data_IF_490620590903
#
_entry.id   IF_490620590903
#
_cell.length_a   1.000
_cell.length_b   1.000
_cell.length_c   1.000
_cell.angle_alpha   90.00
_cell.angle_beta   90.00
_cell.angle_gamma   90.00
#
_symmetry.space_group_name_H-M   'P 1'
#
loop_
_entity.id
_entity.type
_entity.pdbx_description
1 polymer ?
#
# COMPACT_ATOMS: atom_id res chain seq x y z
N UNK A 1 -11.53 -10.96 2.31
CA UNK A 1 -12.61 -10.66 2.09
C UNK A 1 -12.64 -9.38 1.05
N UNK A 2 -13.28 -9.00 0.06
CA UNK A 2 -12.88 -7.81 -1.29
C UNK A 2 -14.27 -7.18 -0.76
N UNK A 3 -14.16 -6.04 -0.34
CA UNK A 3 -15.24 -5.00 -0.14
C UNK A 3 -15.10 -4.27 -1.68
N UNK A 4 -16.15 -3.89 -2.70
CA UNK A 4 -16.11 -3.29 -4.34
C UNK A 4 -16.13 -2.02 -4.12
N UNK A 5 -16.63 -1.14 -3.05
CA UNK A 5 -17.74 -0.30 -3.51
C UNK A 5 -17.66 0.25 -4.91
N UNK A 6 -18.66 0.16 -5.86
CA UNK A 6 -19.32 0.48 -7.32
C UNK A 6 -19.89 1.63 -7.37
N UNK A 7 -19.45 3.07 -7.31
CA UNK A 7 -19.91 3.69 -7.81
C UNK A 7 -20.53 3.48 -9.28
N UNK A 8 -21.85 3.62 -8.82
CA UNK A 8 -22.93 3.55 -10.32
C UNK A 8 -22.33 4.76 -10.56
N UNK A 9 -22.65 5.61 -11.75
CA UNK A 9 -22.84 6.55 -12.65
C UNK A 9 -24.19 7.15 -12.56
N UNK A 10 -24.51 8.09 -12.81
CA UNK A 10 -26.17 8.71 -12.35
C UNK A 10 -27.13 8.25 -13.81
N UNK A 11 -27.87 7.58 -14.20
CA UNK A 11 -28.80 7.30 -15.44
C UNK A 11 -29.20 8.74 -15.80
N UNK A 12 -28.92 9.29 -16.80
CA UNK A 12 -29.78 10.16 -17.47
C UNK A 12 -30.83 10.40 -17.49
N UNK A 13 -31.61 11.25 -16.93
CA UNK A 13 -33.07 11.05 -16.94
C UNK A 13 -33.49 12.08 -18.34
N UNK A 14 -33.95 11.30 -19.81
CA UNK A 14 -34.55 12.44 -20.56
C UNK A 14 -35.74 12.10 -20.41
N UNK A 15 -36.65 12.70 -20.27
CA UNK A 15 -37.98 13.03 -20.42
C UNK A 15 -38.36 12.86 -21.66
N UNK A 16 -39.44 11.72 -22.18
CA UNK A 16 -40.43 12.13 -23.38
C UNK A 16 -41.93 11.56 -22.98
N UNK A 17 -42.54 12.60 -23.13
CA UNK A 17 -44.07 12.64 -22.93
C UNK A 17 -44.65 12.76 -24.69
N UNK A 18 -45.88 11.25 -24.21
CA UNK A 18 -46.84 11.94 -25.32
C UNK A 18 -47.25 10.67 -26.06
N UNK A 19 -48.78 10.01 -25.45
CA UNK A 19 -49.80 9.89 -26.01
C UNK A 19 -50.29 8.06 -26.55
N UNK A 20 -50.63 7.74 -26.16
CA UNK A 20 -51.92 6.63 -26.60
C UNK A 20 -51.99 5.71 -28.03
N UNK A 21 -52.19 4.79 -28.38
CA UNK A 21 -53.45 4.20 -28.37
C UNK A 21 -53.03 2.16 -28.67
N UNK A 22 -53.95 1.87 -28.96
CA UNK A 22 -54.39 0.67 -29.19
C UNK A 22 -54.01 -0.94 -28.74
N UNK A 23 -54.88 -1.54 -28.01
CA UNK A 23 -55.30 -3.31 -28.12
C UNK A 23 -54.71 -3.89 -29.45
N UNK A 24 -54.13 -5.30 -29.17
CA UNK A 24 -54.07 -6.48 -30.10
C UNK A 24 -53.57 -7.79 -29.74
N UNK A 25 -54.24 -8.79 -29.30
CA UNK A 25 -53.94 -10.08 -28.62
C UNK A 25 -53.46 -10.98 -30.05
N UNK A 26 -52.72 -12.19 -29.89
CA UNK A 26 -52.57 -12.79 -30.01
C UNK A 26 -51.53 -13.86 -29.67
N UNK A 27 -51.35 -15.03 -30.40
CA UNK A 27 -51.13 -16.65 -29.51
C UNK A 27 -49.89 -16.91 -30.07
N UNK A 28 -48.86 -17.54 -29.48
CA UNK A 28 -48.41 -18.80 -29.03
C UNK A 28 -47.87 -19.34 -30.66
N UNK A 29 -46.13 -19.83 -30.09
CA UNK A 29 -45.22 -21.19 -30.78
C UNK A 29 -44.06 -20.92 -30.74
N UNK A 30 -43.37 -21.60 -30.45
CA UNK A 30 -42.13 -22.67 -31.27
C UNK A 30 -40.78 -22.22 -31.55
N UNK A 31 -40.15 -23.21 -30.40
CA UNK A 31 -38.88 -24.16 -30.88
C UNK A 31 -37.43 -23.06 -31.26
N UNK A 32 -36.41 -23.14 -30.53
CA UNK A 32 -34.62 -23.70 -30.28
C UNK A 32 -34.26 -22.83 -31.83
N UNK A 33 -33.30 -22.13 -31.18
CA UNK A 33 -31.36 -22.75 -31.65
C UNK A 33 -30.47 -22.04 -30.72
N UNK A 34 -29.44 -22.95 -30.42
CA UNK A 34 -28.81 -22.36 -30.00
C UNK A 34 -27.23 -21.59 -31.00
N UNK A 35 -26.68 -20.90 -30.48
CA UNK A 35 -24.80 -21.48 -31.00
C UNK A 35 -24.16 -21.28 -29.90
N UNK A 36 -23.00 -21.85 -29.93
CA UNK A 36 -21.86 -22.50 -29.19
C UNK A 36 -20.98 -20.83 -29.77
N UNK A 37 -19.37 -20.40 -29.23
CA UNK A 37 -18.50 -19.60 -29.84
C UNK A 37 -17.80 -19.69 -28.80
N UNK A 38 -15.98 -19.86 -29.17
CA UNK A 38 -15.08 -19.96 -28.52
C UNK A 38 -14.15 -18.72 -28.58
N UNK A 39 -13.58 -17.97 -28.09
CA UNK A 39 -12.66 -17.15 -28.06
C UNK A 39 -11.16 -17.35 -27.66
N UNK A 40 -10.48 -17.10 -28.86
CA UNK A 40 -9.01 -17.72 -28.91
C UNK A 40 -8.21 -16.05 -28.04
N UNK A 41 -6.91 -16.45 -27.22
CA UNK A 41 -5.95 -15.83 -26.42
C UNK A 41 -5.06 -15.14 -27.63
N UNK A 42 -5.22 -13.75 -27.42
CA UNK A 42 -3.82 -13.26 -28.40
C UNK A 42 -2.36 -12.83 -27.53
N UNK A 43 -1.53 -13.36 -27.76
CA UNK A 43 -0.18 -12.76 -27.24
C UNK A 43 0.76 -12.27 -28.42
N UNK A 44 0.71 -10.64 -28.48
CA UNK A 44 1.46 -10.04 -29.29
C UNK A 44 2.97 -9.86 -29.01
N UNK A 45 4.04 -10.12 -30.02
CA UNK A 45 5.28 -9.59 -29.97
C UNK A 45 5.96 -8.31 -30.44
N UNK A 46 6.65 -7.37 -29.87
CA UNK A 46 7.01 -6.47 -30.66
C UNK A 46 8.53 -6.55 -31.10
N UNK A 47 8.68 -6.33 -32.47
CA UNK A 47 10.44 -6.10 -33.00
C UNK A 47 10.65 -4.47 -33.10
N UNK A 48 12.27 -4.13 -32.80
CA UNK A 48 12.14 -3.10 -33.01
C UNK A 48 13.12 -2.37 -34.15
N UNK A 49 13.11 -1.45 -34.89
CA UNK A 49 13.77 -1.01 -36.18
C UNK A 49 14.71 -0.28 -35.74
N UNK A 50 15.54 -0.25 -36.37
CA UNK A 50 17.01 0.30 -36.76
C UNK A 50 16.88 1.84 -37.62
N UNK A 51 17.50 2.44 -37.18
CA UNK A 51 17.62 3.66 -38.59
C UNK A 51 19.05 4.07 -37.58
N UNK A 52 20.18 4.41 -39.13
CA UNK A 52 21.07 4.69 -39.22
C UNK A 52 21.62 6.12 -39.89
N UNK A 53 22.26 7.28 -39.13
CA UNK A 53 22.50 8.13 -39.91
C UNK A 53 24.26 8.86 -39.05
N UNK A 54 24.99 8.96 -39.77
CA UNK A 54 26.84 9.28 -40.26
C UNK A 54 26.94 10.82 -39.65
N UNK A 55 28.15 10.40 -39.13
CA UNK A 55 29.18 11.92 -39.28
C UNK A 55 29.15 13.40 -40.26
N UNK A 56 29.67 14.43 -38.87
CA UNK A 56 29.98 15.39 -39.47
C UNK A 56 30.92 15.85 -38.20
N UNK A 57 31.83 16.50 -38.93
CA UNK A 57 33.11 17.58 -38.18
C UNK A 57 33.23 18.68 -38.39
N UNK A 58 33.49 19.56 -37.60
CA UNK A 58 33.98 21.10 -37.96
C UNK A 58 34.75 21.57 -36.31
N UNK A 59 36.15 22.17 -36.38
CA UNK A 59 37.02 22.67 -36.05
C UNK A 59 36.96 24.05 -35.64
N UNK A 60 37.48 24.21 -34.29
CA UNK A 60 38.61 25.54 -33.55
C UNK A 60 37.64 26.65 -34.02
N UNK A 61 38.16 27.94 -33.23
CA UNK A 61 39.44 28.33 -32.65
C UNK A 61 38.98 28.78 -31.47
N UNK A 62 40.55 28.93 -30.23
CA UNK A 62 40.53 28.98 -28.86
C UNK A 62 40.33 30.86 -28.48
N UNK A 63 39.86 31.33 -27.50
CA UNK A 63 39.95 32.28 -27.12
C UNK A 63 40.16 32.73 -25.72
N UNK A 64 41.11 33.08 -25.07
CA UNK A 64 42.09 32.95 -23.84
C UNK A 64 40.71 33.98 -23.23
N UNK A 65 39.94 33.68 -21.79
CA UNK A 65 39.62 34.55 -20.99
C UNK A 65 39.85 34.22 -19.56
N UNK A 66 40.35 34.72 -18.77
CA UNK A 66 40.91 34.80 -17.65
C UNK A 66 39.51 34.46 -16.88
N UNK A 67 39.25 33.38 -15.89
CA UNK A 67 38.49 33.04 -15.03
C UNK A 67 38.42 32.45 -13.81
N UNK A 68 38.24 33.10 -12.85
CA UNK A 68 37.58 33.12 -11.62
C UNK A 68 37.99 30.96 -10.77
N UNK A 69 38.70 31.03 -9.90
CA UNK A 69 38.85 29.40 -9.61
C UNK A 69 37.61 29.17 -9.24
N UNK A 70 37.23 28.07 -9.87
CA UNK A 70 35.86 26.79 -10.69
C UNK A 70 35.77 26.13 -9.01
N UNK A 71 34.62 26.18 -8.23
CA UNK A 71 34.42 25.65 -7.44
C UNK A 71 34.43 23.79 -7.35
N UNK A 72 34.94 23.78 -8.59
CA UNK A 72 34.74 21.68 -9.17
C UNK A 72 36.61 21.31 -8.24
N UNK A 73 37.50 22.30 -7.85
CA UNK A 73 38.68 22.19 -7.67
C UNK A 73 38.71 21.76 -6.10
N UNK A 74 38.47 22.72 -5.24
CA UNK A 74 38.21 22.76 -4.12
C UNK A 74 37.66 20.92 -3.78
N UNK A 75 36.51 20.54 -4.66
CA UNK A 75 35.72 19.66 -3.55
C UNK A 75 36.28 18.34 -4.43
N UNK A 76 37.19 18.11 -5.17
CA UNK A 76 38.38 17.18 -5.37
C UNK A 76 39.24 16.74 -4.64
N UNK A 77 39.95 18.06 -4.06
CA UNK A 77 41.25 17.45 -3.17
C UNK A 77 40.29 17.57 -1.85
N UNK A 78 39.62 18.05 -1.74
CA UNK A 78 38.36 17.49 0.05
C UNK A 78 38.38 16.17 -0.25
N UNK A 79 38.37 15.70 -1.00
CA UNK A 79 37.46 14.44 -1.34
C UNK A 79 38.83 13.20 -1.33
N UNK A 80 40.13 13.72 -2.43
CA UNK A 80 41.43 13.33 -2.27
C UNK A 80 42.08 12.99 -0.36
N UNK A 81 41.74 14.55 0.08
CA UNK A 81 42.42 14.25 1.66
C UNK A 81 41.53 13.38 2.27
N UNK A 82 40.07 13.03 2.17
CA UNK A 82 39.34 12.19 3.22
C UNK A 82 40.03 10.71 2.61
N UNK A 83 40.04 10.68 1.55
CA UNK A 83 40.51 9.55 0.96
C UNK A 83 42.14 9.23 2.13
N UNK A 84 42.64 10.11 1.82
CA UNK A 84 44.28 9.94 2.90
C UNK A 84 44.34 9.43 4.36
N UNK A 85 43.04 10.24 5.00
CA UNK A 85 43.21 10.29 6.09
C UNK A 85 42.21 9.23 6.52
N UNK A 86 41.35 8.67 5.47
CA UNK A 86 40.76 7.08 5.88
C UNK A 86 41.84 6.14 6.17
N UNK A 87 43.51 6.57 5.53
CA UNK A 87 44.29 5.36 5.78
C UNK A 87 45.18 5.58 6.63
N UNK A 88 44.68 6.73 7.23
CA UNK A 88 45.56 6.88 9.08
C UNK A 88 45.13 6.12 9.93
N UNK A 89 45.82 5.25 11.33
CA UNK A 89 45.15 4.73 12.11
C UNK A 89 43.98 5.54 13.15
N UNK A 90 44.04 6.83 12.83
CA UNK A 90 43.07 7.71 13.56
C UNK A 90 41.90 7.80 12.73
N UNK A 91 40.43 7.39 12.73
CA UNK A 91 39.44 7.59 12.13
C UNK A 91 38.92 9.00 12.40
N UNK A 92 39.24 9.96 13.60
CA UNK A 92 38.72 10.84 14.17
C UNK A 92 39.03 11.93 13.50
N UNK A 93 40.30 12.49 12.39
CA UNK A 93 40.52 13.62 11.37
C UNK A 93 39.62 13.22 10.50
N UNK A 94 39.41 11.91 9.48
CA UNK A 94 38.60 11.71 8.64
C UNK A 94 37.09 12.10 9.22
N UNK A 95 36.26 11.15 10.34
CA UNK A 95 35.49 12.03 11.16
C UNK A 95 34.86 13.75 10.49
N UNK A 96 35.93 14.14 11.20
CA UNK A 96 36.10 15.84 11.27
C UNK A 96 36.06 16.27 10.27
N UNK A 97 36.55 15.92 9.24
CA UNK A 97 37.00 16.53 7.78
C UNK A 97 35.58 16.18 7.14
N UNK A 98 34.82 15.12 7.49
CA UNK A 98 33.68 14.35 6.51
C UNK A 98 32.42 15.26 7.05
N UNK A 99 32.68 15.58 8.70
CA UNK A 99 31.27 16.54 9.48
C UNK A 99 31.61 18.16 8.97
N UNK A 100 32.45 18.56 9.07
CA UNK A 100 32.84 19.81 8.06
C UNK A 100 32.62 19.85 6.57
N UNK A 101 32.44 18.99 6.04
CA UNK A 101 31.95 19.11 4.14
C UNK A 101 30.39 18.84 4.30
N UNK A 102 29.90 18.09 5.23
CA UNK A 102 28.69 17.66 5.14
C UNK A 102 27.76 19.61 5.97
N UNK A 103 28.52 20.91 6.87
CA UNK A 103 28.01 21.39 7.54
C UNK A 103 27.88 22.54 6.64
N UNK A 104 29.45 22.86 5.92
CA UNK A 104 29.36 23.55 4.55
C UNK A 104 28.46 23.32 3.44
N UNK A 105 28.47 21.96 3.27
CA UNK A 105 27.44 22.40 1.99
C UNK A 105 25.78 22.07 2.48
N UNK A 106 25.61 22.27 3.85
CA UNK A 106 23.91 22.99 3.65
C UNK A 106 23.83 24.46 3.55
N UNK A 107 24.57 25.18 3.22
CA UNK A 107 24.41 26.71 3.16
C UNK A 107 24.55 26.95 1.25
N UNK A 108 24.89 26.08 0.46
CA UNK A 108 25.05 26.20 -0.63
C UNK A 108 24.61 24.84 -1.53
N UNK A 109 23.53 25.21 -2.60
CA UNK A 109 22.57 24.33 -2.72
C UNK A 109 23.15 23.84 -4.31
N UNK A 110 24.23 22.73 -4.18
CA UNK A 110 24.95 22.43 -5.34
C UNK A 110 24.23 21.05 -5.07
N UNK A 111 25.19 20.44 -6.55
CA UNK A 111 24.51 18.60 -6.39
C UNK A 111 26.24 17.86 -6.72
N UNK A 112 27.09 17.89 -6.84
CA UNK A 112 27.91 17.59 -6.82
C UNK A 112 28.39 17.36 -5.07
N UNK A 113 27.93 16.95 -4.20
CA UNK A 113 27.79 16.96 -3.10
C UNK A 113 27.28 15.01 -2.36
N UNK A 114 26.91 14.41 -3.62
CA UNK A 114 26.65 13.21 -2.90
C UNK A 114 28.07 12.25 -2.56
N UNK A 115 28.15 11.66 -1.63
CA UNK A 115 29.32 10.84 -1.12
C UNK A 115 28.66 9.80 -2.47
N UNK A 116 29.99 9.13 -2.90
CA UNK A 116 29.30 7.85 -3.91
C UNK A 116 29.63 6.88 -2.83
N UNK A 117 28.82 5.67 -2.92
CA UNK A 117 28.57 4.01 -2.19
C UNK A 117 30.51 3.88 -1.67
N UNK A 118 31.41 4.19 -2.97
CA UNK A 118 32.98 3.79 -2.68
C UNK A 118 33.37 4.44 -1.13
N UNK A 119 33.49 5.95 -1.19
CA UNK A 119 33.64 6.94 -0.29
C UNK A 119 32.98 6.63 1.47
N UNK A 120 32.02 6.08 1.04
CA UNK A 120 30.96 5.61 2.15
C UNK A 120 32.08 4.46 2.57
N UNK A 121 31.97 3.78 1.85
CA UNK A 121 32.76 2.00 2.42
C UNK A 121 34.34 2.67 2.96
N UNK A 122 34.89 3.39 2.41
CA UNK A 122 36.21 3.81 2.98
C UNK A 122 36.27 4.30 4.00
N UNK A 123 35.25 5.15 4.47
CA UNK A 123 35.07 5.90 5.77
C UNK A 123 34.61 4.71 6.19
N UNK A 124 33.81 3.29 6.06
CA UNK A 124 33.45 2.76 7.01
C UNK A 124 34.51 1.60 7.69
N UNK A 125 35.57 1.76 6.62
CA UNK A 125 36.66 0.82 6.80
C UNK A 125 37.38 0.76 7.45
N UNK A 126 37.78 2.57 7.42
CA UNK A 126 38.74 3.60 8.09
C UNK A 126 38.46 3.27 10.14
N UNK A 127 36.90 3.05 10.03
CA UNK A 127 36.58 3.17 11.34
C UNK A 127 36.77 1.32 12.02
N UNK A 128 36.48 0.27 11.17
CA UNK A 128 36.89 -0.77 11.20
C UNK A 128 38.39 -1.10 11.60
N UNK A 129 39.19 -0.52 10.53
CA UNK A 129 40.85 -0.85 10.94
C UNK A 129 41.25 0.04 12.07
N UNK A 130 40.66 1.15 12.71
CA UNK A 130 40.77 1.55 14.06
C UNK A 130 40.02 0.76 15.09
N UNK A 131 39.26 -0.19 14.95
CA UNK A 131 38.46 -1.00 15.94
C UNK A 131 37.62 -0.34 16.87
N UNK A 132 37.49 1.28 16.28
CA UNK A 132 36.69 2.23 17.47
C UNK A 132 34.95 2.50 17.31
N UNK A 133 34.36 1.68 17.98
CA UNK A 133 33.02 1.91 18.49
C UNK A 133 32.31 3.21 18.09
N UNK A 134 32.84 4.26 18.88
CA UNK A 134 31.94 5.74 19.21
C UNK A 134 32.88 5.92 17.45
N UNK A 135 33.69 6.14 16.92
CA UNK A 135 33.70 6.51 15.77
C UNK A 135 33.24 5.76 14.30
N UNK A 136 32.59 4.62 14.57
CA UNK A 136 31.60 3.66 13.56
C UNK A 136 30.38 4.28 14.18
N UNK A 137 29.77 4.58 15.32
CA UNK A 137 28.74 5.65 15.65
C UNK A 137 28.50 6.68 14.86
N UNK A 138 29.94 7.36 15.53
CA UNK A 138 29.61 8.85 14.90
C UNK A 138 29.74 8.72 13.29
N UNK A 139 30.46 8.06 12.62
CA UNK A 139 29.95 7.69 10.55
C UNK A 139 28.80 7.55 10.66
N UNK A 140 28.11 6.44 11.05
CA UNK A 140 26.89 5.92 11.06
C UNK A 140 25.85 7.12 11.12
N UNK A 141 26.02 8.08 12.14
CA UNK A 141 25.24 8.99 11.88
C UNK A 141 24.93 10.31 11.06
N UNK A 142 26.37 10.35 10.58
CA UNK A 142 26.92 11.54 9.90
C UNK A 142 26.50 10.61 8.59
N UNK A 143 26.75 9.87 8.15
CA UNK A 143 26.13 8.88 6.96
C UNK A 143 24.24 9.00 6.73
N UNK A 144 23.76 8.69 8.15
CA UNK A 144 22.71 8.85 8.06
C UNK A 144 21.92 9.94 8.32
N UNK A 145 22.62 10.96 8.34
CA UNK A 145 22.09 12.57 8.37
C UNK A 145 20.96 12.92 7.32
N UNK A 146 20.13 13.52 7.93
CA UNK A 146 19.53 14.04 6.01
C UNK A 146 20.16 15.12 5.54
N UNK A 147 21.34 15.97 6.39
CA UNK A 147 22.31 16.69 5.21
C UNK A 147 22.81 15.73 4.36
N UNK A 148 23.09 14.65 4.59
CA UNK A 148 24.07 13.76 3.55
C UNK A 148 23.20 13.61 2.15
N UNK A 149 22.19 13.64 2.22
CA UNK A 149 21.87 13.66 1.11
C UNK A 149 21.98 12.12 -0.06
N UNK A 150 22.71 11.38 0.80
CA UNK A 150 23.58 10.06 0.17
C UNK A 150 22.15 8.73 0.58
N UNK A 151 21.29 8.51 -0.16
CA UNK A 151 20.86 7.20 0.10
C UNK A 151 21.45 6.20 0.85
N UNK A 152 21.79 5.80 2.14
CA UNK A 152 22.20 4.51 2.72
C UNK A 152 21.45 2.98 1.97
N UNK A 153 22.51 2.76 1.00
CA UNK A 153 21.90 1.46 0.21
C UNK A 153 21.72 0.14 1.11
N UNK A 154 21.43 -0.60 0.85
CA UNK A 154 21.06 -1.89 1.09
C UNK A 154 22.46 -2.78 1.35
N UNK A 155 23.89 -2.54 0.92
CA UNK A 155 24.73 -3.00 0.84
C UNK A 155 25.37 -1.81 2.12
N UNK A 156 25.50 -0.83 2.30
CA UNK A 156 26.10 -0.24 3.01
C UNK A 156 25.44 -0.30 4.64
N UNK A 157 24.16 -0.38 4.46
CA UNK A 157 23.44 -0.99 5.77
C UNK A 157 24.24 -2.05 6.17
N UNK A 158 24.25 -2.80 5.57
CA UNK A 158 24.57 -4.59 5.66
C UNK A 158 25.88 -4.63 6.59
N UNK A 159 27.32 -3.82 5.50
CA UNK A 159 27.71 -3.25 5.93
C UNK A 159 28.45 -2.90 7.62
N UNK A 160 27.68 -1.59 7.91
CA UNK A 160 27.60 -1.00 9.01
C UNK A 160 27.25 -1.75 9.99
N UNK A 161 25.50 -2.95 9.98
CA UNK A 161 25.17 -3.87 10.70
C UNK A 161 26.63 -4.63 11.44
N UNK A 162 27.35 -5.10 10.16
CA UNK A 162 28.15 -6.49 10.28
C UNK A 162 29.19 -5.93 10.98
N UNK A 163 29.95 -4.96 10.61
CA UNK A 163 30.83 -4.01 11.54
C UNK A 163 30.31 -3.46 13.48
N UNK A 164 29.18 -3.45 13.60
CA UNK A 164 28.68 -3.09 14.88
C UNK A 164 28.82 -5.03 15.22
N UNK A 165 28.58 -5.78 14.72
CA UNK A 165 28.61 -7.39 15.19
C UNK A 165 30.04 -7.51 15.53
N UNK A 166 31.48 -7.03 14.36
CA UNK A 166 32.14 -7.35 14.82
C UNK A 166 32.81 -6.90 15.48
N UNK A 167 32.43 -5.44 16.11
CA UNK A 167 33.23 -4.57 17.29
C UNK A 167 32.43 -4.98 18.57
N UNK A 168 31.63 -6.06 18.67
CA UNK A 168 31.10 -6.56 20.18
C UNK A 168 29.46 -5.61 20.36
N UNK A 169 28.65 -4.81 19.36
CA UNK A 169 27.47 -4.00 19.60
C UNK A 169 26.32 -4.49 18.78
N UNK A 170 25.93 -6.06 18.98
CA UNK A 170 25.12 -6.78 18.11
C UNK A 170 23.47 -5.51 18.18
N UNK A 171 23.86 -4.69 19.37
CA UNK A 171 22.30 -4.34 19.49
C UNK A 171 22.12 -3.15 18.83
N UNK A 172 23.31 -2.42 18.67
CA UNK A 172 23.52 -1.28 17.38
C UNK A 172 23.11 -1.66 16.13
N UNK A 173 24.15 -2.80 15.89
CA UNK A 173 23.72 -4.05 14.16
C UNK A 173 21.73 -4.02 14.16
N UNK A 174 21.35 -4.49 14.83
CA UNK A 174 19.80 -4.42 15.27
C UNK A 174 19.16 -3.50 15.04
N UNK A 175 19.72 -2.34 15.31
CA UNK A 175 18.75 -1.15 15.40
C UNK A 175 19.16 -0.83 14.11
N UNK A 176 20.04 -0.54 13.09
CA UNK A 176 20.33 -0.03 12.25
C UNK A 176 19.69 -0.62 11.57
N UNK A 177 19.51 -1.94 11.13
CA UNK A 177 18.66 -3.15 10.44
C UNK A 177 16.65 -2.82 10.58
N UNK A 178 16.96 -2.79 12.14
CA UNK A 178 14.98 -2.30 12.42
C UNK A 178 14.57 -0.89 11.67
N UNK A 179 15.52 -0.17 11.63
CA UNK A 179 15.19 1.22 11.42
C UNK A 179 14.92 1.45 9.57
N UNK A 180 15.70 0.91 9.23
CA UNK A 180 15.64 0.90 7.51
C UNK A 180 14.58 0.18 7.58
N UNK A 181 14.05 -1.37 8.12
CA UNK A 181 12.75 -2.32 8.10
C UNK A 181 11.56 -1.13 8.35
N UNK A 182 11.89 -0.29 8.96
CA UNK A 182 10.52 0.89 9.89
C UNK A 182 10.33 1.32 8.68
N UNK A 183 8.70 1.06 8.39
CA UNK A 183 7.97 1.74 7.23
C UNK A 183 7.81 3.39 8.14
N UNK A 184 8.09 4.31 7.00
CA UNK A 184 7.82 5.81 7.70
C UNK A 184 6.30 5.82 8.20
N UNK A 185 5.82 6.69 9.30
CA UNK A 185 4.83 6.61 9.96
C UNK A 185 3.72 7.33 9.43
N UNK A 186 2.78 6.09 8.69
CA UNK A 186 2.27 6.55 7.17
C UNK A 186 0.83 6.76 8.21
N UNK A 187 0.51 8.36 7.60
CA UNK A 187 -0.93 8.88 7.69
C UNK A 187 -2.28 7.42 7.67
N UNK A 188 -1.99 6.91 6.64
CA UNK A 188 -2.81 6.40 6.40
C UNK A 188 -2.76 4.80 7.30
N UNK A 189 -2.00 4.33 8.07
CA UNK A 189 -2.04 3.75 9.12
C UNK A 189 -3.16 3.85 10.38
N UNK A 190 -3.30 5.58 10.72
CA UNK A 190 -4.26 5.86 11.56
C UNK A 190 -5.58 5.26 11.02
N UNK A 191 -5.97 6.40 9.91
CA UNK A 191 -6.92 6.14 9.28
C UNK A 191 -7.75 4.85 9.20
N UNK A 192 -7.01 3.26 8.73
CA UNK A 192 -7.50 2.70 8.68
C UNK A 192 -7.17 1.88 10.20
N UNK A 193 -7.06 2.37 10.79
CA UNK A 193 -7.13 1.80 12.75
C UNK A 193 -8.70 2.16 12.78
N UNK A 194 -8.60 3.80 12.61
CA UNK A 194 -9.82 4.48 12.73
C UNK A 194 -11.18 3.90 12.20
N UNK A 195 -11.17 3.16 10.94
CA UNK A 195 -11.96 2.90 10.36
C UNK A 195 -12.46 1.43 10.70
N UNK A 196 -11.58 0.98 11.37
CA UNK A 196 -11.66 -0.50 11.63
C UNK A 196 -12.48 -0.50 13.11
N UNK A 197 -12.11 0.50 14.14
CA UNK A 197 -13.11 0.72 15.19
C UNK A 197 -14.57 1.37 14.52
N UNK A 198 -14.85 2.63 14.33
CA UNK A 198 -15.99 2.59 13.61
C UNK A 198 -17.24 1.33 12.85
N UNK A 199 -16.32 0.45 12.20
CA UNK A 199 -16.98 -1.00 11.53
C UNK A 199 -17.32 -1.80 12.91
N UNK A 200 -16.67 -1.77 14.01
CA UNK A 200 -17.22 -2.81 15.17
C UNK A 200 -18.09 -2.20 15.93
N UNK A 201 -18.29 -0.49 16.10
CA UNK A 201 -19.15 -0.05 16.81
C UNK A 201 -20.59 -0.32 15.86
N UNK A 202 -20.45 0.14 14.36
CA UNK A 202 -21.44 0.12 13.45
C UNK A 202 -21.89 -1.41 13.36
N UNK A 203 -21.13 -2.50 13.56
CA UNK A 203 -21.72 -3.91 13.51
C UNK A 203 -22.35 -3.91 15.22
N UNK A 204 -22.09 -3.58 16.04
CA UNK A 204 -23.24 -3.08 17.41
C UNK A 204 -24.42 -2.53 17.23
N UNK A 205 -24.32 -1.07 16.33
CA UNK A 205 -25.34 -0.61 15.75
C UNK A 205 -26.51 -1.32 15.08
N UNK A 206 -26.01 -1.92 14.06
CA UNK A 206 -26.77 -2.73 13.25
C UNK A 206 -27.25 -3.98 13.82
N UNK A 207 -26.55 -4.44 14.74
CA UNK A 207 -27.20 -5.74 15.66
C UNK A 207 -27.88 -5.77 16.27
N UNK A 208 -28.44 -3.70 17.15
CA UNK A 208 -29.65 -3.60 17.64
C UNK A 208 -30.95 -3.19 17.22
N UNK A 209 -30.28 -2.72 15.62
CA UNK A 209 -31.27 -2.71 14.73
C UNK A 209 -32.06 -3.68 14.17
N UNK A 210 -31.87 -4.63 13.99
CA UNK A 210 -31.79 -5.88 12.96
C UNK A 210 -32.69 -6.40 14.25
N UNK A 211 -32.05 -6.79 15.74
CA UNK A 211 -32.94 -7.17 16.89
C UNK A 211 -34.23 -6.57 16.84
N UNK A 212 -34.31 -4.82 17.06
CA UNK A 212 -35.63 -4.40 17.06
C UNK A 212 -36.33 -4.60 15.86
N UNK A 213 -36.13 -4.96 14.26
CA UNK A 213 -36.40 -5.18 13.31
C UNK A 213 -37.17 -6.80 13.55
N UNK A 214 -36.86 -7.23 14.80
CA UNK A 214 -37.11 -9.16 14.65
C UNK A 214 -36.64 -10.33 14.37
N UNK A 215 -35.28 -9.67 14.77
CA UNK A 215 -33.87 -10.82 14.35
C UNK A 215 -33.84 -11.20 15.49
N UNK A 216 -33.83 -12.71 15.63
CA UNK A 216 -33.48 -13.36 16.47
C UNK A 216 -32.20 -14.48 16.21
N UNK A 217 -30.95 -14.06 16.99
CA UNK A 217 -29.99 -14.82 17.01
C UNK A 217 -29.91 -16.49 16.53
N UNK A 218 -29.91 -17.11 15.60
CA UNK A 218 -29.83 -18.99 15.87
C UNK A 218 -28.14 -19.58 16.46
N UNK A 219 -28.21 -19.50 17.29
CA UNK A 219 -26.69 -19.99 17.91
C UNK A 219 -26.32 -21.77 17.57
N UNK A 220 -27.54 -22.14 16.81
CA UNK A 220 -26.59 -23.63 16.10
C UNK A 220 -26.06 -23.54 15.33
N UNK A 221 -25.82 -22.12 14.36
CA UNK A 221 -24.40 -22.07 13.59
C UNK A 221 -23.45 -21.64 14.01
N UNK A 222 -22.94 -21.91 15.26
CA UNK A 222 -21.57 -21.51 16.17
C UNK A 222 -21.92 -23.09 16.80
N UNK A 223 -20.34 -23.50 16.51
CA UNK A 223 -20.30 -25.04 16.54
C UNK A 223 -19.38 -25.37 18.18
N UNK A 224 -18.67 -24.11 18.19
CA UNK A 224 -17.68 -23.99 19.65
C UNK A 224 -18.68 -24.38 20.90
N UNK A 225 -18.26 -25.28 22.00
CA UNK A 225 -18.42 -25.24 23.14
C UNK A 225 -18.25 -24.21 24.05
N UNK A 226 -19.15 -23.20 23.83
CA UNK A 226 -19.07 -21.92 24.61
C UNK A 226 -20.52 -21.71 25.09
N UNK A 227 -20.38 -20.87 26.13
CA UNK A 227 -21.58 -20.50 26.70
C UNK A 227 -22.52 -19.50 25.64
N UNK A 228 -23.90 -19.67 25.87
CA UNK A 228 -25.29 -18.87 24.70
C UNK A 228 -24.71 -17.54 24.37
N UNK A 229 -24.53 -16.97 25.62
CA UNK A 229 -24.30 -15.43 25.51
C UNK A 229 -22.88 -15.14 24.47
N UNK A 230 -21.90 -16.00 24.85
CA UNK A 230 -20.81 -16.02 24.19
C UNK A 230 -20.94 -16.65 23.06
N UNK A 231 -21.87 -17.19 22.39
CA UNK A 231 -22.42 -17.52 20.95
C UNK A 231 -23.02 -16.75 19.98
N UNK A 232 -23.62 -15.86 20.93
CA UNK A 232 -24.53 -14.93 20.52
C UNK A 232 -23.54 -13.55 20.01
N UNK A 233 -22.52 -13.45 20.58
CA UNK A 233 -21.27 -12.57 20.41
C UNK A 233 -20.64 -13.03 19.27
N UNK A 234 -20.22 -14.55 19.04
CA UNK A 234 -19.59 -14.91 17.75
C UNK A 234 -20.36 -14.75 16.84
N UNK A 235 -21.56 -14.97 16.29
CA UNK A 235 -22.27 -14.45 15.60
C UNK A 235 -22.48 -13.03 14.91
N UNK A 236 -22.57 -12.19 15.86
CA UNK A 236 -22.77 -10.60 15.91
C UNK A 236 -21.44 -10.85 14.67
N UNK A 237 -19.96 -10.62 15.20
CA UNK A 237 -18.97 -10.34 14.56
C UNK A 237 -18.34 -11.67 13.58
N UNK A 238 -19.22 -12.32 13.20
CA UNK A 238 -19.19 -13.06 11.59
C UNK A 238 -18.42 -11.88 10.38
N UNK A 239 -18.20 -12.51 9.93
CA UNK A 239 -16.96 -11.34 8.74
C UNK A 239 -17.70 -10.96 7.88
N UNK A 240 -19.09 -11.51 7.23
CA UNK A 240 -20.41 -10.96 6.42
C UNK A 240 -20.43 -9.80 7.17
N UNK A 241 -20.91 -9.71 8.44
CA UNK A 241 -21.24 -8.50 9.84
C UNK A 241 -20.40 -7.22 9.31
N UNK A 242 -19.18 -7.46 9.46
CA UNK A 242 -18.16 -6.56 9.50
C UNK A 242 -17.48 -6.02 8.49
N UNK A 243 -18.32 -7.31 7.16
CA UNK A 243 -17.97 -6.28 6.39
C UNK A 243 -18.91 -5.47 5.99
N UNK A 244 -20.04 -5.71 5.97
CA UNK A 244 -21.33 -5.11 5.93
C UNK A 244 -21.24 -3.83 6.28
N UNK A 245 -20.74 -3.71 8.31
CA UNK A 245 -20.58 -2.91 8.65
C UNK A 245 -19.56 -1.51 8.27
N UNK A 246 -18.56 -2.61 7.76
CA UNK A 246 -17.56 -1.20 7.42
C UNK A 246 -17.89 -0.80 6.11
N UNK A 247 -18.39 -1.18 4.92
CA UNK A 247 -18.93 -1.40 3.79
C UNK A 247 -19.56 0.40 4.04
N UNK A 248 -20.67 0.37 5.25
CA UNK A 248 -21.76 1.16 5.65
C UNK A 248 -20.38 2.78 6.00
N UNK A 249 -20.26 2.14 7.06
CA UNK A 249 -19.23 3.81 7.38
C UNK A 249 -18.10 3.99 6.29
N UNK A 250 -17.80 2.86 5.55
CA UNK A 250 -16.83 3.42 4.24
C UNK A 250 -17.78 4.67 2.88
N UNK A 251 -18.65 3.81 2.65
CA UNK A 251 -19.29 4.15 1.86
C UNK A 251 -20.85 5.30 1.94
N UNK A 252 -21.02 6.07 0.91
CA UNK A 252 -21.63 6.97 1.12
C UNK A 252 -23.17 6.45 1.29
N UNK A 253 -24.67 6.67 1.77
CA UNK A 253 -26.06 5.89 2.55
C UNK A 253 -26.63 5.96 0.98
N UNK A 254 -27.67 5.16 0.64
CA UNK A 254 -27.83 4.50 -0.57
C UNK A 254 -26.93 3.63 -1.57
N UNK A 255 -25.72 3.67 -1.15
CA UNK A 255 -24.29 3.07 -2.03
C UNK A 255 -24.64 1.54 -2.05
N UNK A 256 -25.02 0.28 -3.22
CA UNK A 256 -24.96 -0.52 -2.91
C UNK A 256 -23.67 -1.07 -2.31
N UNK A 257 -23.82 -2.47 -1.52
CA UNK A 257 -22.33 -2.86 -0.97
C UNK A 257 -22.55 -4.55 -1.92
N UNK A 258 -21.04 -4.41 -1.95
CA UNK A 258 -20.56 -6.11 -2.66
C UNK A 258 -19.79 -6.76 -2.11
N UNK A 259 -20.19 -7.72 -1.31
CA UNK A 259 -19.03 -8.49 -0.14
C UNK A 259 -18.72 -9.76 -0.74
N UNK A 260 -17.07 -10.43 -0.61
CA UNK A 260 -17.15 -11.26 -1.79
C UNK A 260 -16.44 -12.22 -0.61
N UNK A 261 -17.33 -13.47 0.18
CA UNK A 261 -16.60 -14.39 0.30
C UNK A 261 -16.52 -16.22 -0.24
N UNK A 262 -15.25 -16.71 0.32
CA UNK A 262 -15.01 -17.73 0.49
C UNK A 262 -14.97 -19.01 0.56
N UNK A 263 -16.21 -18.42 1.71
CA UNK A 263 -17.11 -19.95 2.59
C UNK A 263 -18.67 -19.88 2.00
N UNK A 264 -19.26 -20.43 2.43
CA UNK A 264 -20.82 -20.52 1.99
C UNK A 264 -21.09 -19.67 3.48
N UNK A 265 -21.70 -18.84 3.26
CA UNK A 265 -22.97 -17.96 4.05
C UNK A 265 -24.06 -18.69 4.94
N UNK A 266 -23.64 -18.74 6.23
CA UNK A 266 -24.57 -19.35 7.44
C UNK A 266 -26.18 -18.95 7.56
N UNK A 267 -26.80 -19.75 7.41
CA UNK A 267 -27.92 -19.73 7.82
C UNK A 267 -28.42 -18.12 8.40
N UNK A 268 -28.16 -18.45 9.38
CA UNK A 268 -28.05 -16.83 10.59
C UNK A 268 -27.67 -15.55 10.11
N UNK A 269 -26.20 -16.10 9.59
CA UNK A 269 -25.68 -14.36 8.38
C UNK A 269 -26.84 -14.36 7.74
N UNK A 270 -26.94 -15.00 6.76
CA UNK A 270 -28.05 -14.95 5.73
C UNK A 270 -29.60 -14.45 5.67
N UNK A 271 -30.20 -14.46 7.35
CA UNK A 271 -31.40 -14.05 7.97
C UNK A 271 -30.79 -12.83 8.39
N UNK A 272 -29.76 -12.63 8.55
CA UNK A 272 -29.40 -11.07 9.48
C UNK A 272 -29.04 -9.84 8.42
N UNK A 273 -28.67 -10.56 7.33
CA UNK A 273 -28.12 -9.24 5.86
C UNK A 273 -29.28 -8.93 5.70
N UNK A 274 -30.49 -9.91 5.28
CA UNK A 274 -32.18 -9.64 5.14
C UNK A 274 -32.49 -8.52 5.48
N UNK A 275 -32.17 -8.03 6.93
CA UNK A 275 -32.64 -7.44 7.83
C UNK A 275 -32.15 -5.82 7.85
N UNK A 276 -30.45 -6.45 7.81
CA UNK A 276 -29.50 -5.52 7.41
C UNK A 276 -29.89 -4.64 6.05
N UNK A 277 -30.34 -5.20 4.99
CA UNK A 277 -30.48 -4.64 3.83
C UNK A 277 -31.75 -3.84 4.18
N UNK A 278 -32.82 -4.02 4.73
CA UNK A 278 -34.24 -3.48 4.90
C UNK A 278 -33.84 -2.91 6.16
N UNK A 279 -33.24 -2.50 6.89
CA UNK A 279 -33.03 -1.61 8.08
C UNK A 279 -32.15 -0.44 7.38
N UNK A 280 -31.18 -1.04 6.23
CA UNK A 280 -30.44 0.08 6.31
C UNK A 280 -30.49 0.77 4.96
N UNK A 281 -31.61 0.10 4.54
CA UNK A 281 -32.50 0.98 2.87
C UNK A 281 -31.66 0.48 1.56
N UNK A 282 -30.16 -0.27 1.51
CA UNK A 282 -29.64 -0.40 0.65
C UNK A 282 -29.57 -2.22 -0.14
N UNK A 283 -29.31 -2.11 -1.26
CA UNK A 283 -29.08 -3.20 -1.90
C UNK A 283 -27.61 -4.14 -1.10
N UNK A 284 -27.41 -5.03 -0.55
CA UNK A 284 -26.20 -5.76 -0.35
C UNK A 284 -26.41 -7.08 -1.11
N UNK A 285 -25.29 -7.18 -2.15
CA UNK A 285 -25.06 -8.16 -2.65
C UNK A 285 -23.95 -9.02 -1.97
N UNK A 286 -24.42 -10.51 -1.65
CA UNK A 286 -22.85 -11.48 -1.22
C UNK A 286 -22.65 -12.12 -1.98
N UNK A 287 -21.62 -12.68 -2.72
CA UNK A 287 -21.15 -13.63 -3.35
C UNK A 287 -20.39 -14.52 -2.43
N UNK A 288 -21.02 -15.85 -2.31
CA UNK A 288 -20.06 -17.20 -1.94
C UNK A 288 -19.36 -17.94 -2.30
N UNK A 289 -19.15 -19.35 -2.44
CA UNK A 289 -18.57 -20.23 -3.03
C UNK A 289 -19.46 -21.03 -3.90
N UNK A 290 -20.69 -20.42 -4.09
CA UNK A 290 -21.78 -21.17 -4.52
C UNK A 290 -22.48 -20.50 -5.95
N UNK A 291 -22.73 -19.04 -5.08
CA UNK A 291 -23.48 -18.41 -6.05
C UNK A 291 -23.58 -17.01 -5.19
N UNK A 292 -23.92 -16.14 -6.12
CA UNK A 292 -24.53 -14.70 -5.88
C UNK A 292 -26.05 -14.65 -4.70
N UNK A 293 -25.88 -14.02 -3.67
CA UNK A 293 -27.22 -13.80 -3.08
C UNK A 293 -27.25 -12.08 -3.13
N UNK A 294 -28.35 -11.65 -3.74
CA UNK A 294 -29.44 -10.58 -3.59
C UNK A 294 -30.22 -10.31 -2.73
N UNK A 295 -29.38 -9.88 -1.62
CA UNK A 295 -30.60 -8.80 -0.57
C UNK A 295 -31.22 -7.57 -0.58
N UNK A 296 -32.56 -7.45 -0.34
CA UNK A 296 -33.23 -6.44 -0.42
C UNK A 296 -34.21 -6.76 0.17
N UNK A 297 -34.71 -5.23 0.79
CA UNK A 297 -36.15 -5.13 1.48
C UNK A 297 -36.55 -6.69 1.98
N UNK A 298 -35.37 -6.90 3.24
CA UNK A 298 -35.94 -8.03 3.72
C UNK A 298 -35.59 -9.42 3.20
N UNK A 299 -36.03 -9.57 1.57
CA UNK A 299 -35.51 -10.82 1.03
C UNK A 299 -34.32 -11.00 0.48
N UNK A 300 -33.93 -12.49 0.37
CA UNK A 300 -32.90 -12.45 -0.97
C UNK A 300 -33.71 -13.29 -1.96
N UNK A 301 -32.59 -13.34 -2.90
CA UNK A 301 -33.02 -13.71 -4.57
C UNK A 301 -32.75 -15.20 -4.26
N UNK A 302 -32.01 -15.82 -3.60
CA UNK A 302 -31.86 -17.73 -3.46
C UNK A 302 -33.19 -18.44 -2.49
N UNK A 303 -34.22 -17.47 -2.36
CA UNK A 303 -35.34 -18.23 -1.82
C UNK A 303 -35.11 -18.56 -0.45
N UNK A 304 -34.18 -18.51 0.54
CA UNK A 304 -33.84 -18.94 1.75
C UNK A 304 -32.72 -20.56 1.12
N UNK A 305 -32.48 -20.58 -0.05
CA UNK A 305 -31.34 -21.63 -0.23
C UNK A 305 -29.89 -21.18 0.23
N UNK A 306 -30.02 -20.99 1.78
CA UNK A 306 -28.35 -20.59 1.78
C UNK A 306 -27.17 -21.28 1.91
#
# INVERSE_FOLDING_TARGET
MLITPTLAAPAASHASSFRTAASLSCRSLGSLVQPTATTRYYRGRCRPLLYSASAGAASIPAGITSNIPSGDTGCRLERDELARLCQEPDPEGALNLLDEMLHRRGAVGGVSGQLAPEEQVTVLQCCADARSLSSLRRAHRLLSSPRSRSAITTPILHRIATLYCKLGAPGDARRVLNEASRPPPRRKANEARTKRQEAYEKVRELHEEIRAAGYVPDTRFVLHDIDEDAKVQALMYHSERLAIAFGLVSTPPGTPLRVMKNLRICGDCHNAVKLMAKVTGREIIVRDNKRFHHFKDGSCSCGDYW
#
